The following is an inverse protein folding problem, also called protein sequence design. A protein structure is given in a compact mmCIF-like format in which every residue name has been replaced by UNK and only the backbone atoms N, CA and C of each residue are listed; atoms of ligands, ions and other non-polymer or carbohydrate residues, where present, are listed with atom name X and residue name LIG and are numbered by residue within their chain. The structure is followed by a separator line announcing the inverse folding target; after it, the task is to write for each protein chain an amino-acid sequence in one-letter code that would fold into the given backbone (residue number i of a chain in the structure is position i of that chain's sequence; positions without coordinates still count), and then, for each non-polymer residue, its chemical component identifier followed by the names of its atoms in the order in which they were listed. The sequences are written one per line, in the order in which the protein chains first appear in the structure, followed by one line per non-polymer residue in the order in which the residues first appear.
data_IF_674508068851
#
_entry.id   IF_674508068851
#
_cell.length_a   1.000
_cell.length_b   1.000
_cell.length_c   1.000
_cell.angle_alpha   90.00
_cell.angle_beta   90.00
_cell.angle_gamma   90.00
#
_symmetry.space_group_name_H-M   'P 1'
#
loop_
_entity.id
_entity.type
_entity.pdbx_description
1 polymer ?
#
# COMPACT_ATOMS: atom_id res chain seq x y z
N UNK A 1 1.82 15.69 -6.70
CA UNK A 1 1.04 15.71 -8.09
C UNK A 1 1.54 14.95 -9.17
N UNK A 2 0.71 14.13 -9.91
CA UNK A 2 1.17 13.30 -11.20
C UNK A 2 2.03 14.58 -12.14
N UNK A 3 1.68 15.74 -12.15
CA UNK A 3 2.26 16.28 -13.51
C UNK A 3 3.76 17.08 -12.99
N UNK A 4 3.94 16.88 -11.97
CA UNK A 4 5.05 17.24 -11.45
C UNK A 4 6.54 15.88 -11.83
N UNK A 5 6.11 15.08 -11.95
CA UNK A 5 6.33 13.91 -12.40
C UNK A 5 7.61 13.47 -13.68
N UNK A 6 6.89 14.52 -14.64
CA UNK A 6 7.87 14.45 -16.12
C UNK A 6 9.12 15.60 -15.45
N UNK A 7 9.47 16.64 -14.63
CA UNK A 7 10.13 17.56 -14.14
C UNK A 7 11.08 16.89 -13.67
N UNK A 8 10.51 16.17 -12.71
CA UNK A 8 11.43 15.40 -11.91
C UNK A 8 12.43 14.09 -13.15
N UNK A 9 11.68 12.95 -13.75
CA UNK A 9 12.18 12.18 -14.49
C UNK A 9 13.33 13.28 -15.36
N UNK A 10 13.00 13.93 -15.87
CA UNK A 10 13.71 15.09 -16.68
C UNK A 10 15.17 15.53 -15.57
N UNK A 11 15.08 15.63 -14.55
CA UNK A 11 15.79 16.03 -13.70
C UNK A 11 17.43 15.38 -13.54
N UNK A 12 18.41 15.29 -12.71
CA UNK A 12 19.63 14.27 -12.72
C UNK A 12 19.16 13.32 -11.24
N UNK A 13 19.90 12.60 -11.92
CA UNK A 13 19.55 11.25 -10.95
C UNK A 13 19.43 11.23 -9.61
N UNK A 14 20.64 12.53 -9.33
CA UNK A 14 20.87 13.03 -7.71
C UNK A 14 19.49 13.49 -6.94
N UNK A 15 19.04 14.37 -8.42
CA UNK A 15 17.78 15.22 -7.50
C UNK A 15 16.59 14.45 -7.22
N UNK A 16 16.23 13.31 -8.14
CA UNK A 16 15.40 12.17 -8.44
C UNK A 16 15.72 11.13 -6.95
N UNK A 17 16.87 10.79 -6.80
CA UNK A 17 17.07 10.04 -5.32
C UNK A 17 16.99 10.90 -4.20
N UNK A 18 17.50 12.00 -4.21
CA UNK A 18 17.13 13.36 -2.98
C UNK A 18 15.41 13.56 -3.16
N UNK A 19 14.53 13.02 -3.81
CA UNK A 19 12.83 13.32 -3.22
C UNK A 19 12.50 12.52 -3.45
N UNK A 20 13.36 10.94 -4.00
CA UNK A 20 12.53 9.71 -3.37
C UNK A 20 12.68 9.75 -1.98
N UNK A 21 13.55 9.89 -1.47
CA UNK A 21 14.40 9.82 -0.06
C UNK A 21 13.18 10.70 1.04
N UNK A 22 12.82 11.85 0.25
CA UNK A 22 12.55 12.97 1.09
C UNK A 22 10.71 12.50 1.02
N UNK A 23 10.39 12.04 -0.12
CA UNK A 23 8.75 11.06 0.50
C UNK A 23 8.56 10.29 0.71
N UNK A 24 9.56 8.97 0.89
CA UNK A 24 9.79 8.31 1.62
C UNK A 24 9.53 8.56 3.42
N UNK A 25 10.63 9.98 3.22
CA UNK A 25 10.48 9.95 5.06
C UNK A 25 9.26 10.15 5.38
N UNK A 26 8.82 10.79 4.45
CA UNK A 26 7.24 11.60 4.82
C UNK A 26 6.29 10.90 5.36
N UNK A 27 6.22 9.51 4.56
CA UNK A 27 5.32 8.47 4.54
C UNK A 27 6.17 7.59 6.21
N UNK A 28 7.32 7.42 6.20
CA UNK A 28 8.16 6.97 7.69
C UNK A 28 7.41 7.40 8.74
N UNK A 29 7.68 9.16 8.76
CA UNK A 29 7.49 9.67 9.65
C UNK A 29 5.63 9.75 10.15
N UNK A 30 5.01 9.29 9.13
CA UNK A 30 3.50 9.14 9.49
C UNK A 30 3.42 7.66 10.14
N UNK A 31 3.89 6.54 9.55
CA UNK A 31 3.82 5.55 10.49
C UNK A 31 4.81 5.12 11.80
N UNK A 32 5.70 6.46 11.75
CA UNK A 32 6.48 5.98 13.01
C UNK A 32 5.79 7.43 14.45
N UNK A 33 4.82 8.00 13.89
CA UNK A 33 3.85 8.52 14.87
C UNK A 33 3.51 7.53 16.45
N UNK A 34 3.83 8.34 17.80
CA UNK A 34 3.55 8.06 18.63
C UNK A 34 2.17 7.72 19.19
N UNK A 35 1.36 7.69 18.57
CA UNK A 35 -0.04 6.95 18.41
C UNK A 35 -0.62 6.74 17.18
N UNK A 36 -1.84 6.41 17.67
CA UNK A 36 -2.41 5.41 16.90
C UNK A 36 -2.70 6.48 15.34
N UNK A 37 -2.93 5.71 14.42
CA UNK A 37 -3.40 6.04 13.17
C UNK A 37 -4.31 5.63 12.39
N UNK A 38 -5.24 5.98 11.90
CA UNK A 38 -6.40 5.99 11.04
C UNK A 38 -6.38 6.66 9.46
N UNK A 39 -6.78 5.77 8.60
CA UNK A 39 -7.55 6.11 7.07
C UNK A 39 -8.83 6.00 6.90
N UNK A 40 -9.55 7.03 6.55
CA UNK A 40 -11.35 7.18 6.31
C UNK A 40 -11.03 6.71 4.93
N UNK A 41 -11.14 6.25 3.69
CA UNK A 41 -11.34 6.26 2.50
C UNK A 41 -12.46 5.62 2.08
N UNK A 42 -12.70 7.28 1.78
CA UNK A 42 -13.76 7.82 0.86
C UNK A 42 -14.08 7.61 -0.44
N UNK A 43 -13.05 7.10 -1.09
CA UNK A 43 -12.75 6.90 -2.83
C UNK A 43 -11.58 6.25 -2.93
N UNK A 44 -11.01 6.47 -4.10
CA UNK A 44 -9.83 6.20 -4.65
C UNK A 44 -8.92 6.96 -3.81
N UNK A 45 -7.79 5.24 -3.58
CA UNK A 45 -7.12 5.79 -2.58
C UNK A 45 -5.87 4.53 -3.60
N UNK A 46 -5.12 5.46 -4.72
CA UNK A 46 -4.16 4.66 -5.95
C UNK A 46 -2.90 5.53 -5.63
N UNK A 47 -1.90 4.54 -5.90
CA UNK A 47 -0.36 4.90 -6.16
C UNK A 47 0.05 5.14 -4.72
N UNK A 48 0.54 6.23 -4.85
CA UNK A 48 1.17 7.55 -3.61
C UNK A 48 -0.09 7.28 -2.56
N UNK A 49 -1.32 7.66 -2.83
CA UNK A 49 -2.45 7.99 -2.35
C UNK A 49 -2.66 6.43 -1.39
N UNK A 50 -2.50 4.98 -2.10
CA UNK A 50 -2.59 3.41 -1.49
C UNK A 50 -1.31 3.48 -0.86
N UNK A 51 0.02 3.81 -1.03
CA UNK A 51 0.96 4.32 0.24
C UNK A 51 0.90 5.06 1.14
N UNK A 52 0.32 5.75 1.27
CA UNK A 52 -0.31 6.99 2.79
C UNK A 52 -1.08 5.92 3.50
N UNK A 53 -2.57 5.20 2.72
CA UNK A 53 -3.10 4.51 3.79
C UNK A 53 -2.15 3.31 4.11
N UNK A 54 -1.44 2.61 3.72
CA UNK A 54 -0.14 1.83 4.32
C UNK A 54 -0.10 2.14 5.26
N UNK A 55 0.69 3.57 5.23
CA UNK A 55 1.68 3.82 6.37
C UNK A 55 0.89 4.20 7.75
N UNK A 56 -0.63 4.15 7.90
CA UNK A 56 -1.60 3.99 8.92
C UNK A 56 -1.28 2.45 9.24
N UNK A 57 -1.81 2.89 10.59
CA UNK A 57 -2.65 1.44 11.67
C UNK A 57 -3.92 1.15 11.29
N UNK A 58 -4.55 1.94 11.02
CA UNK A 58 -6.25 1.32 10.54
C UNK A 58 -6.32 1.57 9.26
N UNK A 59 -7.35 1.66 8.66
CA UNK A 59 -7.83 1.89 7.33
C UNK A 59 -9.37 1.08 7.47
N UNK A 60 -10.46 2.40 7.48
CA UNK A 60 -11.67 2.07 7.14
C UNK A 60 -12.35 2.43 5.90
N UNK A 61 -12.89 1.81 4.98
CA UNK A 61 -13.36 2.81 3.72
C UNK A 61 -15.08 2.67 3.11
N UNK A 62 -15.17 3.61 2.34
CA UNK A 62 -16.84 3.34 2.12
C UNK A 62 -16.79 2.10 1.12
N UNK A 63 -17.84 1.58 0.73
CA UNK A 63 -18.49 0.67 -0.45
C UNK A 63 -17.87 0.93 -1.30
N UNK A 64 -17.87 2.15 -2.25
CA UNK A 64 -17.06 2.81 -3.41
C UNK A 64 -15.95 3.09 -3.33
N UNK A 65 -15.00 3.19 -2.79
CA UNK A 65 -13.41 2.59 -2.13
C UNK A 65 -12.57 2.02 -3.45
N UNK A 66 -11.78 2.39 -3.74
CA UNK A 66 -11.09 1.36 -4.74
C UNK A 66 -9.24 1.94 -4.25
N UNK A 67 -8.92 1.09 -4.09
CA UNK A 67 -7.57 0.94 -3.90
C UNK A 67 -6.54 -0.02 -4.14
N UNK A 68 -5.01 0.25 -4.52
CA UNK A 68 -4.17 0.19 -5.66
C UNK A 68 -2.92 0.43 -5.85
N UNK A 69 -2.34 0.20 -6.71
CA UNK A 69 -0.81 0.45 -6.68
C UNK A 69 -0.72 0.38 -8.25
N UNK A 70 -1.31 1.50 -9.33
CA UNK A 70 -1.03 1.27 -10.86
C UNK A 70 -0.02 1.42 -11.35
N UNK A 71 1.30 1.81 -10.89
CA UNK A 71 2.39 2.31 -11.04
C UNK A 71 3.12 1.65 -12.05
N UNK A 72 2.88 0.03 -11.99
CA UNK A 72 3.19 -0.85 -13.03
C UNK A 72 2.90 -0.24 -14.83
N UNK A 73 1.28 -0.17 -14.65
CA UNK A 73 1.02 0.26 -15.94
C UNK A 73 2.01 1.81 -16.25
N UNK A 74 2.72 2.54 -15.51
CA UNK A 74 3.08 3.65 -16.00
C UNK A 74 4.55 2.86 -16.52
N UNK A 75 5.13 2.01 -16.29
CA UNK A 75 5.78 1.66 -16.61
C UNK A 75 7.02 1.85 -15.13
N UNK A 76 6.81 2.15 -14.04
CA UNK A 76 7.42 2.38 -13.09
C UNK A 76 6.77 1.21 -11.61
N UNK A 77 7.64 1.36 -10.57
CA UNK A 77 7.33 0.64 -9.67
C UNK A 77 6.76 1.46 -8.56
N UNK A 78 5.99 1.52 -7.33
CA UNK A 78 5.46 1.63 -6.28
C UNK A 78 6.84 2.33 -5.58
N UNK A 79 7.14 3.70 -5.11
CA UNK A 79 7.98 4.46 -5.04
C UNK A 79 8.34 4.97 -3.53
N UNK A 80 7.16 4.65 -2.96
CA UNK A 80 6.91 5.51 -1.28
C UNK A 80 6.83 4.50 -0.55
N UNK A 81 7.10 3.28 -0.46
CA UNK A 81 7.02 2.37 0.25
C UNK A 81 5.80 1.27 0.08
N UNK A 82 4.51 1.14 -1.03
CA UNK A 82 4.12 0.48 -1.22
C UNK A 82 4.57 -0.71 -1.70
N UNK A 83 5.26 -1.10 -2.43
CA UNK A 83 6.36 -2.32 -2.52
C UNK A 83 6.50 -3.15 -0.64
N UNK A 84 6.97 -2.60 -0.17
CA UNK A 84 7.57 -2.66 1.19
C UNK A 84 6.06 -2.74 2.47
N UNK A 85 5.27 -1.99 2.06
CA UNK A 85 4.66 -2.17 3.61
C UNK A 85 3.43 -3.43 2.86
N UNK A 86 3.13 -3.38 1.51
CA UNK A 86 1.84 -4.14 1.03
C UNK A 86 2.28 -5.82 1.57
N UNK A 87 3.35 -6.33 1.27
CA UNK A 87 3.85 -7.96 0.96
C UNK A 87 3.68 -8.03 2.61
N UNK A 88 3.79 -6.60 3.75
CA UNK A 88 4.48 -6.89 5.00
C UNK A 88 3.12 -7.11 5.61
N UNK A 89 2.03 -6.41 4.85
CA UNK A 89 0.71 -6.92 5.25
C UNK A 89 -0.43 -7.59 5.02
N UNK A 90 -0.33 -8.01 3.56
CA UNK A 90 -1.08 -9.00 3.19
C UNK A 90 -0.66 -10.51 2.75
N UNK A 91 1.13 -10.35 3.01
CA UNK A 91 1.73 -11.39 2.64
C UNK A 91 2.36 -11.23 1.15
N UNK A 92 3.28 -12.23 0.50
CA UNK A 92 3.91 -12.12 -0.72
C UNK A 92 2.92 -12.12 -1.81
N UNK A 93 2.07 -13.18 -1.76
CA UNK A 93 1.59 -13.61 -3.07
C UNK A 93 0.42 -12.87 -3.10
N UNK A 94 -0.64 -12.12 -2.37
CA UNK A 94 -1.64 -11.27 -2.38
C UNK A 94 -1.04 -9.42 -2.91
N UNK A 95 0.37 -9.59 -2.50
CA UNK A 95 0.81 -8.25 -2.48
C UNK A 95 1.31 -8.20 -4.25
N UNK A 96 1.93 -9.42 -4.52
CA UNK A 96 2.77 -9.23 -6.11
C UNK A 96 1.29 -9.25 -6.83
N UNK A 97 0.21 -10.10 -6.17
CA UNK A 97 -1.11 -9.79 -7.55
C UNK A 97 -1.02 -8.28 -8.05
N UNK A 98 -1.48 -7.71 -6.64
CA UNK A 98 -1.89 -6.22 -6.51
C UNK A 98 -0.97 -4.87 -7.68
N UNK A 99 0.41 -5.96 -7.11
CA UNK A 99 1.94 -4.50 -7.22
C UNK A 99 1.81 -5.10 -9.12
N UNK A 100 2.16 -6.15 -9.59
CA UNK A 100 2.44 -6.43 -10.64
C UNK A 100 1.31 -6.62 -11.64
N UNK A 101 0.40 -6.94 -11.18
CA UNK A 101 -0.80 -6.38 -12.38
C UNK A 101 -1.19 -4.59 -12.34
N UNK A 102 -0.69 -4.19 -11.50
CA UNK A 102 -1.00 -2.85 -11.44
C UNK A 102 -2.87 -2.38 -10.92
N UNK A 103 -3.21 -3.29 -10.63
CA UNK A 103 -4.94 -3.16 -10.50
C UNK A 103 -5.35 -2.95 -9.20
N UNK A 104 -6.12 -2.36 -9.37
CA UNK A 104 -7.10 -1.85 -7.74
C UNK A 104 -7.96 -2.48 -7.23
N UNK A 105 -7.91 -2.96 -6.19
CA UNK A 105 -9.23 -3.76 -5.79
C UNK A 105 -10.21 -3.00 -5.06
N UNK A 106 -11.56 -3.57 -4.94
CA UNK A 106 -12.74 -3.09 -4.52
C UNK A 106 -12.31 -3.12 -2.87
N UNK A 107 -13.48 -2.12 -2.44
CA UNK A 107 -13.88 -2.41 -0.52
C UNK A 107 -14.08 -3.51 -0.23
N UNK A 108 -14.85 -4.41 -0.76
CA UNK A 108 -15.53 -5.85 -0.11
C UNK A 108 -13.55 -6.67 -0.96
N UNK A 109 -13.06 -6.46 -1.38
CA UNK A 109 -12.06 -7.29 -1.91
C UNK A 109 -11.10 -6.85 -0.78
N UNK A 110 -10.62 -5.57 -0.95
CA UNK A 110 -9.77 -5.20 0.27
C UNK A 110 -10.05 -5.67 1.59
N UNK A 111 -11.24 -5.61 2.09
CA UNK A 111 -11.62 -6.26 3.29
C UNK A 111 -11.26 -7.56 3.50
N UNK A 112 -11.71 -8.59 2.39
CA UNK A 112 -11.38 -9.92 2.43
C UNK A 112 -10.03 -9.97 2.71
N UNK A 113 -8.89 -9.51 2.17
CA UNK A 113 -7.71 -9.79 1.87
C UNK A 113 -7.03 -8.71 3.08
N UNK A 114 -8.03 -8.46 4.20
CA UNK A 114 -7.18 -7.56 5.36
C UNK A 114 -6.38 -6.22 4.73
N UNK A 115 -6.52 -5.84 3.51
CA UNK A 115 -5.80 -4.52 3.18
C UNK A 115 -6.67 -3.26 3.68
N UNK A 116 -8.02 -3.59 4.15
CA UNK A 116 -8.70 -2.32 5.29
C UNK A 116 -9.86 -3.57 6.18
N UNK A 117 -9.39 -2.62 7.51
CA UNK A 117 -10.24 -3.38 8.61
C UNK A 117 -11.92 -3.05 8.67
N UNK A 118 -12.21 -2.65 7.99
CA UNK A 118 -13.73 -2.09 7.88
C UNK A 118 -14.24 -1.86 6.92
N UNK A 119 -15.56 -1.99 5.97
CA UNK A 119 -16.25 -1.32 5.35
C UNK A 119 -17.62 -0.54 5.52
N UNK A 120 -17.70 0.65 5.44
CA UNK A 120 -19.22 1.24 6.46
C UNK A 120 -19.91 2.17 5.36
N UNK A 121 -20.99 2.47 4.96
CA UNK A 121 -21.46 3.23 4.37
C UNK A 121 -21.03 4.64 4.51
N UNK A 122 -20.66 5.36 3.03
CA UNK A 122 -20.24 6.77 3.09
C UNK A 122 -20.57 7.97 4.25
N UNK A 123 -21.78 8.10 4.51
CA UNK A 123 -21.95 8.90 6.03
C UNK A 123 -21.62 8.42 7.02
N UNK A 124 -21.35 6.94 6.88
CA UNK A 124 -20.84 6.73 8.20
C UNK A 124 -19.37 6.80 8.68
N UNK A 125 -18.52 7.04 7.58
CA UNK A 125 -16.96 6.41 7.48
C UNK A 125 -16.76 7.27 8.62
N UNK A 126 -16.79 8.67 8.44
CA UNK A 126 -16.05 9.68 9.80
C UNK A 126 -16.41 9.21 10.72
N UNK A 127 -17.33 8.58 11.47
CA UNK A 127 -17.60 8.31 13.31
C UNK A 127 -17.22 7.03 13.04
N UNK A 128 -17.36 5.69 11.93
CA UNK A 128 -16.64 4.96 12.42
C UNK A 128 -15.13 4.81 12.09
N UNK A 129 -14.40 5.93 11.55
CA UNK A 129 -12.81 5.72 11.78
C UNK A 129 -12.49 6.69 13.24
N UNK A 130 -13.41 7.41 13.58
CA UNK A 130 -13.15 8.32 15.38
C UNK A 130 -13.48 7.22 15.67
N UNK A 131 -14.60 6.69 15.76
CA UNK A 131 -14.75 5.40 16.79
C UNK A 131 -13.88 4.07 17.12
N UNK A 132 -13.16 3.94 15.87
CA UNK A 132 -12.07 2.89 16.11
C UNK A 132 -10.68 3.33 16.43
N UNK A 133 -10.40 5.02 16.09
CA UNK A 133 -9.24 5.49 16.94
C UNK A 133 -9.79 5.76 18.58
N UNK A 134 -10.94 6.02 18.61
CA UNK A 134 -11.06 5.97 20.01
C UNK A 134 -10.62 4.74 20.87
N UNK A 135 -11.05 3.78 20.35
CA UNK A 135 -11.26 2.49 20.59
C UNK A 135 -9.97 2.05 21.02
N UNK A 136 -8.74 2.30 19.89
CA UNK A 136 -7.38 2.41 19.85
C UNK A 136 -6.57 3.07 20.89
N UNK A 137 -7.29 4.36 21.24
CA UNK A 137 -6.50 5.09 22.34
C UNK A 137 -6.79 4.91 23.87
N UNK A 138 -7.88 3.98 24.26
CA UNK A 138 -8.55 3.43 25.05
C UNK A 138 -7.91 2.11 25.48
N UNK A 139 -7.32 1.40 24.43
CA UNK A 139 -6.63 0.13 24.43
C UNK A 139 -7.39 -1.06 24.28
N UNK A 140 -8.75 -0.81 23.50
CA UNK A 140 -9.34 -1.42 23.39
C UNK A 140 -9.08 -2.49 22.03
N UNK A 141 -8.21 -1.82 21.18
CA UNK A 141 -7.52 -2.12 20.01
C UNK A 141 -5.75 -1.66 20.25
N UNK A 142 -5.15 -2.90 19.93
CA UNK A 142 -3.76 -2.69 19.58
C UNK A 142 -3.60 -2.34 18.74
N UNK A 143 -3.25 -1.20 18.61
CA UNK A 143 -2.86 -0.23 17.42
C UNK A 143 -1.07 -0.72 16.95
N UNK A 144 -0.20 -0.82 18.20
CA UNK A 144 0.94 -1.23 17.98
C UNK A 144 0.85 -2.59 17.85
N UNK A 145 0.24 -3.54 18.24
CA UNK A 145 0.30 -5.04 17.10
C UNK A 145 -0.42 -4.86 15.89
N UNK A 146 -1.28 -4.23 15.09
CA UNK A 146 -1.93 -3.86 14.29
C UNK A 146 -0.59 -3.27 12.99
N UNK A 147 0.78 -1.90 13.95
CA UNK A 147 1.51 -1.91 13.23
C UNK A 147 2.75 -2.41 12.84
N UNK A 148 3.39 -3.68 13.99
CA UNK A 148 4.38 -4.11 13.99
C UNK A 148 4.24 -5.35 12.61
N UNK A 149 3.49 -5.60 11.85
CA UNK A 149 3.65 -6.63 10.98
C UNK A 149 4.98 -5.56 9.43
N UNK A 150 3.89 -4.48 9.96
CA UNK A 150 4.57 -3.20 8.87
C UNK A 150 6.55 -3.08 8.89
N UNK A 151 6.38 -3.15 10.06
CA UNK A 151 8.43 -2.89 10.62
C UNK A 151 9.11 -4.18 10.50
N UNK A 152 8.59 -5.58 10.55
CA UNK A 152 9.45 -6.77 10.42
C UNK A 152 9.65 -6.30 8.92
N UNK A 153 10.34 -7.46 8.63
CA UNK A 153 11.16 -8.00 7.28
C UNK A 153 10.07 -9.29 6.71
N UNK A 154 9.59 -9.26 5.77
CA UNK A 154 8.88 -10.33 5.40
C UNK A 154 9.57 -11.45 5.40
N UNK A 155 8.88 -12.68 5.95
CA UNK A 155 9.02 -14.32 6.61
C UNK A 155 8.89 -14.69 5.67
N UNK A 156 9.89 -15.01 4.37
CA UNK A 156 9.90 -16.42 3.40
C UNK A 156 10.41 -17.52 3.61
N UNK A 157 10.66 -18.17 3.56
CA UNK A 157 11.61 -19.50 3.21
C UNK A 157 11.91 -19.27 2.07
N UNK A 158 13.04 -19.83 1.99
CA UNK A 158 14.29 -20.12 0.51
C UNK A 158 13.26 -20.49 -0.43
N UNK A 159 12.47 -21.73 -0.06
CA UNK A 159 11.63 -22.47 -1.07
C UNK A 159 10.41 -21.34 -1.44
N UNK A 160 9.95 -20.82 -0.38
CA UNK A 160 8.39 -20.16 -0.74
C UNK A 160 8.83 -18.76 -1.43
N UNK A 161 9.86 -18.43 -1.17
CA UNK A 161 10.33 -17.06 -2.01
C UNK A 161 10.62 -17.61 -3.19
N UNK A 162 11.16 -18.89 -3.74
CA UNK A 162 11.47 -18.95 -5.02
C UNK A 162 10.07 -19.41 -5.43
N UNK A 163 9.26 -20.79 -5.05
CA UNK A 163 7.84 -20.49 -5.44
C UNK A 163 7.17 -19.19 -6.25
N UNK A 164 6.87 -18.14 -4.85
CA UNK A 164 6.23 -17.51 -5.33
C UNK A 164 6.95 -16.35 -6.46
N UNK A 165 8.52 -15.56 -6.41
CA UNK A 165 8.36 -15.29 -7.44
C UNK A 165 8.61 -15.57 -8.51
N UNK A 166 8.86 -17.18 -8.59
CA UNK A 166 9.51 -17.38 -10.01
C UNK A 166 7.81 -18.02 -10.78
N UNK A 167 6.45 -18.49 -9.95
CA UNK A 167 5.09 -18.37 -10.42
C UNK A 167 4.42 -16.83 -11.19
N UNK A 168 5.19 -15.51 -9.97
CA UNK A 168 4.67 -14.36 -10.33
C UNK A 168 4.89 -13.54 -11.77
N UNK A 169 6.76 -14.37 -11.67
CA UNK A 169 7.31 -13.80 -12.76
C UNK A 169 6.72 -14.91 -14.11
N UNK A 170 5.91 -16.08 -14.28
CA UNK A 170 5.75 -16.62 -15.62
C UNK A 170 4.67 -15.89 -15.62
N UNK A 171 3.36 -15.48 -15.15
CA UNK A 171 2.49 -14.78 -15.11
C UNK A 171 2.28 -13.36 -15.93
N UNK A 172 3.17 -12.58 -15.11
CA UNK A 172 3.90 -11.39 -15.58
C UNK A 172 4.04 -11.40 -17.31
N UNK A 173 4.79 -12.27 -17.37
CA UNK A 173 5.94 -13.17 -18.53
C UNK A 173 4.62 -13.48 -19.94
N UNK A 174 3.48 -13.59 -19.20
CA UNK A 174 2.32 -14.24 -20.20
C UNK A 174 1.38 -13.11 -20.57
N UNK A 175 1.24 -11.82 -19.18
CA UNK A 175 0.12 -10.81 -19.71
C UNK A 175 0.99 -9.55 -20.06
N UNK A 176 1.32 -9.01 -19.52
CA UNK A 176 2.80 -8.02 -20.08
C UNK A 176 4.21 -8.38 -21.38
N UNK A 177 4.53 -9.59 -21.41
CA UNK A 177 5.51 -9.80 -22.39
C UNK A 177 7.06 -9.71 -21.49
N UNK A 178 7.80 -10.28 -22.48
CA UNK A 178 9.23 -10.04 -21.89
C UNK A 178 9.86 -8.41 -22.08
N UNK A 179 9.31 -7.58 -22.81
CA UNK A 179 9.85 -6.54 -23.43
C UNK A 179 9.38 -5.14 -22.08
N UNK A 180 8.40 -5.74 -21.48
CA UNK A 180 7.74 -4.62 -20.74
C UNK A 180 8.44 -4.50 -18.85
N UNK A 181 9.06 -3.58 -18.49
CA UNK A 181 10.07 -3.47 -17.46
C UNK A 181 9.50 -3.63 -16.05
N UNK A 182 8.28 -3.16 -16.21
CA UNK A 182 8.25 -2.83 -14.79
C UNK A 182 7.03 -3.45 -14.00
N UNK A 183 6.36 -4.53 -14.00
CA UNK A 183 5.68 -5.60 -13.57
C UNK A 183 6.38 -6.53 -12.78
#
# INVERSE_FOLDING_TARGET
DITEFLSLFAAPAEKLQEWLVFANNVFNRLEDLPVPTISAINGYALGGGCECILATDFRVASPDARIGLPETKLGIMPGFGGSVRLPRLLGNDSALEIIAAGKDVSAKEALKVGLVDAVVAPEKLAEAALNMLQQAIDGKLDWRAARQPKLEPLKLSPIEAAMSFTTAKGMVLQTAGKHYPAP
#
